data_IF_151128894490
#
_entry.id   IF_151128894490
#
_cell.length_a   1.000
_cell.length_b   1.000
_cell.length_c   1.000
_cell.angle_alpha   90.00
_cell.angle_beta   90.00
_cell.angle_gamma   90.00
#
_symmetry.space_group_name_H-M   'P 1'
#
loop_
_entity.id
_entity.type
_entity.pdbx_description
1 polymer ?
#
# COMPACT_ATOMS: atom_id res chain seq x y z
N UNK A 1 15.46 -15.48 4.41
CA UNK A 1 14.66 -16.37 3.03
C UNK A 1 15.40 -17.75 2.87
N UNK A 2 16.85 -17.80 2.69
CA UNK A 2 17.78 -18.42 1.83
C UNK A 2 17.72 -19.24 3.24
N UNK A 3 17.58 -18.84 4.36
CA UNK A 3 18.16 -20.15 5.51
C UNK A 3 16.85 -20.71 5.76
N UNK A 4 15.98 -20.69 5.65
CA UNK A 4 14.43 -20.64 6.38
C UNK A 4 14.28 -21.96 5.11
N UNK A 5 14.34 -21.60 3.93
CA UNK A 5 13.73 -22.67 2.53
C UNK A 5 15.03 -22.27 1.78
N UNK A 6 16.18 -23.54 1.66
CA UNK A 6 17.66 -23.27 1.12
C UNK A 6 17.08 -23.86 -0.03
N UNK A 7 16.31 -24.72 -0.38
CA UNK A 7 15.51 -25.65 -2.08
C UNK A 7 15.15 -24.51 -2.64
N UNK A 8 14.25 -23.21 -2.21
CA UNK A 8 13.70 -22.65 -2.66
C UNK A 8 14.02 -21.81 -3.88
N UNK A 9 13.60 -21.48 -4.90
CA UNK A 9 14.06 -20.87 -5.61
C UNK A 9 13.20 -19.50 -5.91
N UNK A 10 14.30 -18.64 -5.11
CA UNK A 10 13.39 -16.88 -4.71
C UNK A 10 13.59 -16.54 -5.76
N UNK A 11 12.85 -15.50 -6.55
CA UNK A 11 12.84 -15.23 -7.14
C UNK A 11 13.08 -13.01 -6.86
N UNK A 12 13.73 -12.27 -6.60
CA UNK A 12 13.28 -10.92 -6.36
C UNK A 12 13.29 -9.78 -7.32
N UNK A 13 12.00 -8.79 -7.37
CA UNK A 13 11.02 -8.16 -8.69
C UNK A 13 11.38 -6.81 -7.61
N UNK A 14 12.18 -5.81 -8.07
CA UNK A 14 12.74 -4.62 -7.58
C UNK A 14 12.64 -3.65 -9.03
N UNK A 15 12.81 -2.70 -9.06
CA UNK A 15 12.81 -1.52 -10.08
C UNK A 15 14.30 -1.75 -10.74
N UNK A 16 15.54 -2.00 -9.82
CA UNK A 16 16.19 -2.34 -11.16
C UNK A 16 16.72 -3.79 -11.20
N UNK A 17 16.00 -5.24 -10.88
CA UNK A 17 15.99 -6.15 -11.34
C UNK A 17 14.41 -6.42 -12.90
N UNK A 18 13.73 -5.80 -12.82
CA UNK A 18 12.79 -5.60 -13.62
C UNK A 18 12.96 -3.91 -14.52
N UNK A 19 14.30 -3.38 -14.75
CA UNK A 19 14.25 -2.10 -15.11
C UNK A 19 14.66 -2.19 -16.55
N UNK A 20 14.51 -3.10 -17.42
CA UNK A 20 14.30 -3.39 -18.79
C UNK A 20 13.08 -4.23 -19.58
N UNK A 21 12.88 -4.28 -20.48
CA UNK A 21 11.71 -4.99 -21.04
C UNK A 21 12.06 -6.28 -21.22
N UNK A 22 13.21 -6.34 -21.68
CA UNK A 22 13.53 -7.84 -21.58
C UNK A 22 13.76 -9.56 -20.03
N UNK A 23 14.11 -7.77 -19.33
CA UNK A 23 14.10 -8.24 -18.10
C UNK A 23 12.66 -8.90 -17.07
N UNK A 24 12.15 -7.90 -17.67
CA UNK A 24 10.60 -8.80 -17.48
C UNK A 24 9.92 -9.66 -17.74
N UNK A 25 9.89 -9.54 -18.85
CA UNK A 25 9.58 -10.43 -19.79
C UNK A 25 10.24 -12.16 -19.15
N UNK A 26 11.90 -12.14 -19.38
CA UNK A 26 12.11 -13.11 -18.34
C UNK A 26 11.46 -13.48 -17.14
N UNK A 27 11.26 -12.45 -16.27
CA UNK A 27 10.33 -12.53 -14.65
C UNK A 27 9.19 -13.53 -15.29
N UNK A 28 8.37 -12.87 -16.03
CA UNK A 28 7.13 -13.49 -16.25
C UNK A 28 7.02 -14.68 -16.96
N UNK A 29 7.57 -15.14 -17.51
CA UNK A 29 8.69 -16.51 -18.04
C UNK A 29 8.77 -17.70 -17.23
N UNK A 30 9.56 -17.17 -16.45
CA UNK A 30 9.89 -17.68 -15.15
C UNK A 30 8.93 -18.25 -14.41
N UNK A 31 7.93 -16.56 -13.97
CA UNK A 31 6.75 -17.37 -13.27
C UNK A 31 5.75 -18.08 -13.69
N UNK A 32 5.17 -17.96 -14.91
CA UNK A 32 4.22 -18.93 -15.62
C UNK A 32 4.69 -20.46 -15.76
N UNK A 33 6.13 -20.49 -15.90
CA UNK A 33 6.90 -21.70 -16.35
C UNK A 33 6.70 -22.71 -14.83
N UNK A 34 6.26 -22.10 -13.88
CA UNK A 34 6.59 -22.39 -12.56
C UNK A 34 8.41 -22.99 -11.81
N UNK A 35 9.33 -21.82 -12.51
CA UNK A 35 10.58 -21.82 -12.31
C UNK A 35 10.71 -21.41 -11.05
N UNK A 36 9.63 -20.57 -10.49
CA UNK A 36 10.08 -20.14 -8.98
C UNK A 36 9.29 -20.40 -8.10
N UNK A 37 9.46 -20.43 -7.15
CA UNK A 37 8.73 -21.27 -6.15
C UNK A 37 8.24 -19.75 -4.86
N UNK A 38 8.98 -18.62 -4.82
CA UNK A 38 9.22 -17.50 -4.25
C UNK A 38 8.88 -16.28 -4.86
N UNK A 39 8.40 -15.78 -4.76
CA UNK A 39 8.45 -14.26 -5.36
C UNK A 39 8.76 -12.94 -4.26
N UNK A 40 9.89 -12.27 -3.99
CA UNK A 40 9.55 -11.19 -3.34
C UNK A 40 10.08 -9.85 -3.64
N UNK A 41 8.89 -9.04 -3.74
CA UNK A 41 8.44 -7.77 -4.54
C UNK A 41 7.70 -6.84 -3.51
N UNK A 42 8.07 -5.15 -4.10
CA UNK A 42 7.32 -4.12 -3.55
C UNK A 42 5.86 -4.17 -4.64
N UNK A 43 5.76 -3.06 -4.69
CA UNK A 43 4.30 -2.29 -5.58
C UNK A 43 4.14 -3.31 -6.96
N UNK A 44 5.72 -3.13 -7.55
CA UNK A 44 6.13 -3.55 -9.05
C UNK A 44 5.19 -4.81 -9.44
N UNK A 45 5.45 -5.80 -8.56
CA UNK A 45 4.87 -7.16 -8.59
C UNK A 45 3.47 -7.22 -8.43
N UNK A 46 2.01 -6.13 -8.03
CA UNK A 46 1.05 -6.01 -8.15
C UNK A 46 0.80 -5.81 -9.42
N UNK A 47 1.16 -5.51 -10.05
CA UNK A 47 0.74 -4.16 -11.50
C UNK A 47 1.06 -5.56 -13.09
N UNK A 48 0.14 -5.45 -13.72
CA UNK A 48 0.27 -6.68 -15.04
C UNK A 48 0.88 -8.14 -14.74
N UNK A 49 0.94 -8.64 -13.75
CA UNK A 49 1.61 -9.68 -14.21
C UNK A 49 0.56 -10.76 -13.45
N UNK A 50 0.45 -12.11 -14.21
CA UNK A 50 -0.33 -13.26 -14.03
C UNK A 50 0.54 -14.55 -13.71
N UNK A 51 -0.12 -14.78 -12.26
CA UNK A 51 0.67 -16.11 -11.69
C UNK A 51 -0.47 -16.93 -11.18
N UNK A 52 -0.55 -18.10 -12.63
CA UNK A 52 -1.42 -19.12 -12.59
C UNK A 52 -1.56 -19.98 -10.94
N UNK A 53 -0.54 -20.30 -10.86
CA UNK A 53 0.23 -21.03 -9.66
C UNK A 53 0.31 -20.48 -8.16
N UNK A 54 -0.02 -19.20 -8.16
CA UNK A 54 -0.05 -18.59 -6.97
C UNK A 54 -0.94 -18.64 -5.95
N UNK A 55 -0.40 -19.65 -4.62
CA UNK A 55 -1.15 -20.33 -3.49
C UNK A 55 -1.35 -19.32 -2.01
N UNK A 56 -0.09 -18.45 -1.96
CA UNK A 56 0.27 -17.72 -0.87
C UNK A 56 0.84 -16.25 -1.36
N UNK A 57 0.23 -15.23 -0.83
CA UNK A 57 0.50 -13.93 -0.80
C UNK A 57 0.90 -13.36 0.85
N UNK A 58 2.04 -13.49 1.03
CA UNK A 58 2.36 -12.55 2.75
C UNK A 58 2.55 -11.20 2.19
N UNK A 59 1.70 -10.65 3.10
CA UNK A 59 2.10 -8.68 3.40
C UNK A 59 3.07 -8.68 4.18
N UNK A 60 4.17 -8.03 4.01
CA UNK A 60 4.59 -8.16 5.46
C UNK A 60 5.00 -6.20 5.59
N UNK A 61 4.61 -6.46 6.75
CA UNK A 61 4.06 -4.77 7.28
C UNK A 61 3.01 -3.84 7.02
N UNK A 62 1.84 -4.38 6.60
CA UNK A 62 0.97 -3.83 6.01
C UNK A 62 0.57 -1.87 6.63
N UNK A 63 1.04 -1.72 8.00
CA UNK A 63 1.35 -0.42 8.71
C UNK A 63 2.13 0.85 7.90
N UNK A 64 3.10 -0.01 7.37
CA UNK A 64 3.80 1.49 6.77
C UNK A 64 3.29 1.75 5.93
N UNK A 65 2.20 1.45 5.12
CA UNK A 65 0.69 2.59 4.71
C UNK A 65 0.35 3.43 5.01
N UNK A 66 0.37 2.85 6.26
CA UNK A 66 -0.89 3.73 7.31
C UNK A 66 -0.51 4.95 7.72
N UNK A 67 1.11 4.99 7.55
CA UNK A 67 2.03 5.66 8.88
C UNK A 67 2.15 6.93 7.77
N UNK A 68 2.27 8.34 8.45
CA UNK A 68 2.44 9.16 7.67
C UNK A 68 1.85 10.81 7.33
N UNK A 69 0.85 10.28 8.00
CA UNK A 69 -0.09 11.88 7.39
C UNK A 69 -0.96 11.97 6.53
N UNK A 70 -0.87 10.80 5.24
CA UNK A 70 -1.43 11.08 4.21
C UNK A 70 -2.62 10.37 5.08
N UNK A 71 -3.48 11.60 4.07
CA UNK A 71 -5.08 11.39 4.12
C UNK A 71 -5.71 10.39 3.30
N UNK A 72 -5.06 9.38 2.20
CA UNK A 72 -5.79 8.46 1.59
C UNK A 72 -4.72 7.28 2.20
N UNK A 73 -3.98 7.19 2.93
CA UNK A 73 -3.10 6.35 3.50
C UNK A 73 -4.00 4.64 3.33
N UNK A 74 -5.38 4.89 4.29
CA UNK A 74 -5.95 3.63 4.67
C UNK A 74 -6.71 3.09 3.15
N UNK A 75 -6.79 4.10 2.39
CA UNK A 75 -7.55 4.04 0.66
C UNK A 75 -6.32 3.23 0.13
N UNK A 76 -5.29 3.75 0.03
CA UNK A 76 -3.85 3.13 -0.63
C UNK A 76 -3.71 1.80 -0.10
N UNK A 77 -3.63 1.69 1.21
CA UNK A 77 -3.46 0.14 1.69
C UNK A 77 -4.16 -0.76 1.81
N UNK A 78 -5.67 -0.20 1.49
CA UNK A 78 -6.50 -1.22 0.98
C UNK A 78 -6.55 -1.44 -0.40
N UNK A 79 -6.38 -0.65 -0.91
CA UNK A 79 -6.43 -1.08 -2.89
C UNK A 79 -4.94 -1.96 -3.33
N UNK A 80 -3.77 -1.41 -2.45
CA UNK A 80 -2.94 -2.34 -2.90
C UNK A 80 -2.74 -3.77 -2.05
N UNK A 81 -3.18 -3.88 -0.60
CA UNK A 81 -3.14 -5.30 -0.32
C UNK A 81 -4.38 -5.98 -1.14
N UNK A 82 -5.63 -5.20 -1.32
CA UNK A 82 -6.72 -6.31 -1.59
C UNK A 82 -5.91 -6.62 -3.21
N UNK A 83 -4.98 -5.75 -4.27
CA UNK A 83 -4.86 -5.88 -5.15
C UNK A 83 -4.06 -7.18 -5.03
N UNK A 84 -3.52 -6.99 -4.41
CA UNK A 84 -2.34 -8.76 -4.09
C UNK A 84 -3.07 -9.57 -3.69
N UNK A 85 -3.54 -9.61 -2.37
CA UNK A 85 -4.84 -10.50 -2.26
C UNK A 85 -5.60 -11.01 -3.50
N UNK A 86 -5.98 -10.74 -4.54
CA UNK A 86 -7.06 -10.90 -5.30
C UNK A 86 -5.65 -11.60 -6.61
N UNK A 87 -4.76 -11.75 -6.06
CA UNK A 87 -3.82 -12.57 -7.12
C UNK A 87 -3.35 -14.30 -6.32
N UNK A 88 -3.44 -14.22 -5.62
CA UNK A 88 -3.65 -15.83 -4.99
C UNK A 88 -5.25 -16.60 -5.46
N UNK A 89 -4.84 -17.95 -5.77
CA UNK A 89 -6.03 -18.88 -5.79
C UNK A 89 -6.81 -18.39 -7.13
N UNK A 90 -6.05 -17.77 -8.28
CA UNK A 90 -6.79 -17.60 -9.81
C UNK A 90 -6.85 -18.98 -10.45
N UNK A 91 -5.71 -20.06 -10.14
CA UNK A 91 -5.56 -21.31 -10.49
C UNK A 91 -6.55 -22.33 -10.21
N UNK A 92 -6.51 -23.23 -10.24
CA UNK A 92 -7.00 -24.77 -9.77
C UNK A 92 -6.78 -24.75 -8.38
N UNK A 93 -5.89 -24.68 -7.46
CA UNK A 93 -5.16 -24.23 -6.46
C UNK A 93 -6.53 -22.99 -5.43
N UNK A 94 -6.64 -23.70 -4.20
CA UNK A 94 -6.82 -22.13 -3.43
C UNK A 94 -6.25 -21.11 -3.11
N UNK A 95 -5.76 -19.94 -2.51
CA UNK A 95 -5.46 -18.93 -2.66
C UNK A 95 -5.04 -18.59 -0.95
N UNK A 96 -4.36 -18.34 -0.44
CA UNK A 96 -4.24 -17.91 1.00
C UNK A 96 -3.77 -16.53 0.99
N UNK A 97 -3.80 -15.87 2.05
CA UNK A 97 -3.27 -14.34 2.04
C UNK A 97 -3.36 -13.87 3.81
N UNK A 98 -1.94 -13.57 4.47
CA UNK A 98 -1.43 -13.68 5.43
C UNK A 98 -1.25 -12.25 5.59
N UNK A 99 -1.84 -10.98 6.31
CA UNK A 99 -1.44 -10.14 6.51
C UNK A 99 -0.37 -9.62 7.75
N UNK A 100 0.68 -9.21 7.84
CA UNK A 100 1.77 -8.74 9.21
C UNK A 100 1.02 -7.41 9.09
N UNK A 101 0.70 -7.00 10.48
CA UNK A 101 0.13 -5.90 11.03
C UNK A 101 0.13 -5.88 12.70
N UNK A 102 0.70 -4.65 13.03
CA UNK A 102 0.32 -4.20 14.55
C UNK A 102 -1.10 -3.90 14.90
N UNK A 103 -1.69 -3.67 14.31
CA UNK A 103 -3.32 -2.99 14.12
C UNK A 103 -4.32 -3.92 13.40
N UNK A 104 -4.67 -4.99 14.09
CA UNK A 104 -5.38 -6.28 13.46
C UNK A 104 -6.78 -5.86 13.39
N UNK A 105 -6.67 -4.71 14.68
CA UNK A 105 -8.42 -4.12 14.82
C UNK A 105 -8.40 -2.95 13.71
N UNK A 106 -8.10 -2.63 13.38
CA UNK A 106 -8.12 -1.23 12.44
C UNK A 106 -8.91 -1.41 11.35
N UNK A 107 -9.82 -0.56 10.74
CA UNK A 107 -10.98 -0.80 10.38
C UNK A 107 -10.81 -1.10 8.60
N UNK A 108 -9.76 -0.83 8.48
CA UNK A 108 -8.62 -1.23 6.65
C UNK A 108 -8.48 -2.76 6.61
N UNK A 109 -7.57 -2.91 7.76
CA UNK A 109 -7.29 -4.63 8.08
C UNK A 109 -8.20 -5.56 8.72
N UNK A 110 -9.18 -5.05 9.29
CA UNK A 110 -10.41 -5.85 9.73
C UNK A 110 -11.23 -6.24 8.26
N UNK A 111 -11.52 -5.20 7.44
CA UNK A 111 -12.00 -5.22 5.79
C UNK A 111 -11.37 -5.96 4.58
N UNK A 112 -10.09 -5.89 4.95
CA UNK A 112 -8.85 -6.82 4.31
C UNK A 112 -9.50 -8.30 4.43
N UNK A 113 -9.33 -8.29 5.89
CA UNK A 113 -9.46 -9.92 6.27
C UNK A 113 -11.12 -10.64 6.01
N UNK A 114 -11.82 -10.06 6.14
CA UNK A 114 -12.70 -10.28 5.46
C UNK A 114 -13.72 -9.89 4.51
N UNK A 115 -12.78 -10.14 3.67
CA UNK A 115 -13.24 -9.53 1.92
C UNK A 115 -14.43 -8.37 1.88
N UNK A 116 -14.79 -7.84 2.70
CA UNK A 116 -15.92 -6.39 2.50
C UNK A 116 -15.22 -5.02 2.42
N UNK A 117 -15.36 -4.89 1.28
CA UNK A 117 -15.08 -3.85 0.55
C UNK A 117 -15.89 -2.46 1.23
N UNK A 118 -16.95 -3.17 1.15
CA UNK A 118 -18.12 -2.05 1.19
C UNK A 118 -18.29 -1.39 3.24
N UNK A 119 -17.77 -2.59 4.33
CA UNK A 119 -17.33 -2.00 5.32
C UNK A 119 -16.26 -0.71 5.27
N UNK A 120 -15.04 -1.45 4.71
CA UNK A 120 -14.33 -0.32 4.71
C UNK A 120 -14.57 1.19 4.28
N UNK A 121 -15.36 1.41 3.06
CA UNK A 121 -15.68 2.54 2.55
C UNK A 121 -16.60 3.57 3.48
N UNK A 122 -17.69 2.84 4.17
CA UNK A 122 -18.74 3.16 5.35
C UNK A 122 -17.78 3.40 6.29
N UNK A 123 -16.79 2.70 7.26
CA UNK A 123 -16.16 3.39 8.14
C UNK A 123 -15.03 4.61 7.64
N UNK A 124 -14.43 4.34 6.68
CA UNK A 124 -13.57 5.95 6.48
C UNK A 124 -13.90 6.89 5.64
N UNK A 125 -15.76 6.53 5.27
CA UNK A 125 -16.79 7.57 5.03
C UNK A 125 -16.90 8.26 6.50
N UNK A 126 -17.15 7.64 7.53
CA UNK A 126 -17.74 8.40 8.63
C UNK A 126 -16.56 8.92 9.40
N UNK A 127 -15.30 8.69 9.53
CA UNK A 127 -13.95 8.88 9.90
C UNK A 127 -13.99 10.38 9.03
N UNK A 128 -13.96 10.47 8.11
CA UNK A 128 -14.17 11.66 7.29
C UNK A 128 -14.92 12.67 7.30
N UNK A 129 -15.78 12.04 7.70
CA UNK A 129 -17.22 13.63 8.26
C UNK A 129 -16.66 13.45 9.75
N UNK A 130 -16.80 12.97 10.50
CA UNK A 130 -16.07 13.28 11.74
C UNK A 130 -15.07 14.36 11.66
N UNK A 131 -13.86 14.49 10.93
CA UNK A 131 -13.25 15.18 11.26
C UNK A 131 -13.12 16.33 9.87
N UNK A 132 -14.35 16.46 9.59
CA UNK A 132 -14.36 17.63 7.95
C UNK A 132 -13.00 17.64 6.79
N UNK A 133 -13.12 16.29 6.77
CA UNK A 133 -11.86 15.77 5.57
C UNK A 133 -12.90 15.80 4.53
N UNK A 134 -12.18 16.17 3.02
CA UNK A 134 -12.65 15.34 1.93
C UNK A 134 -13.52 14.20 1.65
N UNK A 135 -14.37 13.79 0.78
CA UNK A 135 -15.11 15.32 0.41
C UNK A 135 -16.26 16.00 1.07
N UNK A 136 -16.36 15.81 2.61
CA UNK A 136 -16.99 16.56 3.23
C UNK A 136 -16.32 18.11 3.87
N UNK A 137 -15.03 18.19 3.65
CA UNK A 137 -14.30 19.64 3.77
C UNK A 137 -13.28 19.93 2.55
N UNK A 138 -12.38 20.98 2.96
CA UNK A 138 -11.62 21.27 2.19
C UNK A 138 -10.01 21.45 3.31
N UNK A 139 -8.89 20.93 2.81
CA UNK A 139 -8.26 20.52 3.23
C UNK A 139 -6.75 21.10 2.48
N UNK A 140 -5.88 21.56 3.11
CA UNK A 140 -4.71 22.52 1.79
C UNK A 140 -3.60 21.49 2.46
N UNK A 141 -2.68 21.13 2.35
CA UNK A 141 -1.14 21.08 2.72
C UNK A 141 -0.01 22.11 2.25
N UNK A 142 0.39 22.42 3.54
CA UNK A 142 1.51 23.36 2.66
C UNK A 142 2.98 22.40 3.52
N UNK A 143 3.60 22.34 2.23
CA UNK A 143 5.13 21.84 2.79
C UNK A 143 6.32 22.82 2.90
N UNK A 144 6.82 23.04 3.87
CA UNK A 144 7.94 23.70 3.99
C UNK A 144 9.08 22.61 3.95
N UNK A 145 10.17 23.19 3.56
CA UNK A 145 11.49 22.20 3.56
C UNK A 145 12.31 23.68 3.55
N UNK A 146 13.57 23.18 4.27
CA UNK A 146 14.70 23.75 4.29
C UNK A 146 15.67 22.79 4.59
N UNK A 147 17.32 23.94 4.61
CA UNK A 147 17.90 22.61 4.11
C UNK A 147 18.35 23.09 5.75
N UNK A 148 18.25 23.11 6.74
CA UNK A 148 18.80 23.18 7.96
C UNK A 148 16.88 22.68 8.46
N UNK A 149 16.69 21.61 9.77
CA UNK A 149 15.18 21.76 10.26
C UNK A 149 15.11 22.90 11.23
N UNK A 150 15.93 23.53 12.22
CA UNK A 150 15.19 24.86 12.72
C UNK A 150 14.84 25.28 11.88
N UNK A 151 15.30 26.70 10.39
CA UNK A 151 14.79 27.11 9.50
C UNK A 151 13.16 26.70 9.08
N UNK A 152 12.86 25.42 8.55
CA UNK A 152 12.05 24.85 8.18
C UNK A 152 10.53 25.12 9.31
N UNK A 153 11.22 24.53 10.64
CA UNK A 153 10.46 24.89 11.81
C UNK A 153 10.08 26.26 12.20
N UNK A 154 11.00 27.16 12.35
CA UNK A 154 10.78 28.84 12.53
C UNK A 154 9.96 28.86 11.15
N UNK A 155 9.58 29.22 10.08
CA UNK A 155 8.80 29.08 8.91
C UNK A 155 7.72 28.70 8.85
N UNK A 156 7.58 27.47 9.55
CA UNK A 156 6.03 26.52 9.58
C UNK A 156 5.42 27.75 11.08
N UNK A 157 6.16 27.87 11.94
CA UNK A 157 5.59 28.49 13.15
C UNK A 157 5.17 30.34 13.02
N UNK A 158 6.25 30.63 12.22
CA UNK A 158 5.44 31.81 11.64
C UNK A 158 3.90 32.11 10.77
N UNK A 159 3.99 30.71 9.49
CA UNK A 159 3.19 30.15 8.96
C UNK A 159 1.79 29.77 9.60
N UNK A 160 1.89 29.54 10.69
CA UNK A 160 0.75 28.75 11.81
C UNK A 160 -0.01 30.07 12.56
N UNK A 161 0.71 31.65 13.01
CA UNK A 161 0.56 32.63 12.88
C UNK A 161 -0.22 33.62 12.17
N UNK A 162 -0.43 33.04 10.68
CA UNK A 162 -1.18 34.05 9.63
C UNK A 162 -2.33 33.26 9.95
N UNK A 163 -3.53 34.26 10.20
CA UNK A 163 -4.82 34.19 10.20
C UNK A 163 -5.16 34.00 8.64
N UNK A 164 -5.28 32.97 8.31
CA UNK A 164 -5.88 32.89 6.66
C UNK A 164 -7.65 33.91 7.01
N UNK A 165 -7.37 34.68 5.65
CA UNK A 165 -8.57 35.27 5.54
C UNK A 165 -9.61 34.26 5.53
N UNK A 166 -10.78 34.29 6.14
CA UNK A 166 -11.99 33.57 5.73
C UNK A 166 -12.64 33.91 4.55
N UNK A 167 -12.74 33.53 3.44
CA UNK A 167 -13.01 33.17 2.32
C UNK A 167 -14.07 32.84 2.12
N UNK A 168 -15.68 33.94 2.86
CA UNK A 168 -17.05 32.86 2.88
C UNK A 168 -17.45 32.40 1.29
N UNK A 169 -17.63 31.18 1.53
CA UNK A 169 -18.10 30.64 0.47
C UNK A 169 -19.48 31.25 -0.34
N UNK A 170 -19.41 31.69 -1.86
CA UNK A 170 -20.81 32.05 -1.98
C UNK A 170 -21.20 31.19 -3.26
#
# INVERSE_FOLDING_TARGET
>A
MREILPEARVLVATSDTLGSPERAAAFIAAAEEGAVDVIVGTQLVTKGFHFPELTLVGVVDADLGLEGGDLRAAERTYQQVAQVAGRAGRGAKPGEVLIQTRHPDAAVITALANGDRDAFYAAETEARKMVGAPPFGRWAAIIISAEEEKEARAAAVSYTHLTLPTIPLV
#
